data_IF_941822771375
#
_entry.id   IF_941822771375
#
_cell.length_a   1.000
_cell.length_b   1.000
_cell.length_c   1.000
_cell.angle_alpha   90.00
_cell.angle_beta   90.00
_cell.angle_gamma   90.00
#
_symmetry.space_group_name_H-M   'P 1'
#
loop_
_entity.id
_entity.type
_entity.pdbx_description
1 polymer ?
#
# COMPACT_ATOMS: atom_id res chain seq x y z
N UNK A 1 -7.78 -22.60 7.68
CA UNK A 1 -8.92 -21.18 7.92
C UNK A 1 -7.84 -20.14 7.89
N UNK A 2 -8.40 -19.43 6.83
CA UNK A 2 -7.54 -18.45 6.41
C UNK A 2 -7.28 -16.83 7.13
N UNK A 3 -6.36 -16.34 7.47
CA UNK A 3 -5.83 -15.09 8.81
C UNK A 3 -7.19 -14.29 7.93
N UNK A 4 -7.65 -13.40 8.66
CA UNK A 4 -9.16 -12.66 8.44
C UNK A 4 -8.53 -10.74 8.92
N UNK A 5 -7.63 -11.04 8.91
CA UNK A 5 -6.61 -9.67 9.69
C UNK A 5 -6.91 -8.37 8.87
N UNK A 6 -7.17 -8.44 7.56
CA UNK A 6 -7.39 -7.07 6.75
C UNK A 6 -9.20 -7.27 6.37
N UNK A 7 -10.00 -8.18 6.68
CA UNK A 7 -11.89 -8.27 6.15
C UNK A 7 -12.01 -7.08 7.48
N UNK A 8 -11.67 -6.53 8.65
CA UNK A 8 -12.05 -6.12 9.60
C UNK A 8 -11.62 -4.72 9.70
N UNK A 9 -10.39 -4.21 8.94
CA UNK A 9 -10.21 -2.70 8.98
C UNK A 9 -11.07 -2.12 7.58
N UNK A 10 -11.14 -1.14 8.03
CA UNK A 10 -11.58 -0.43 7.22
C UNK A 10 -10.38 0.18 5.92
N UNK A 11 -11.20 0.70 4.26
CA UNK A 11 -10.28 0.67 3.37
C UNK A 11 -9.65 2.30 3.16
N UNK A 12 -10.13 2.77 3.79
CA UNK A 12 -9.92 4.17 4.20
C UNK A 12 -9.53 5.17 5.67
N UNK A 13 -8.97 6.12 6.29
CA UNK A 13 -9.15 6.47 7.70
C UNK A 13 -7.91 7.67 7.67
N UNK A 14 -8.18 8.10 9.05
CA UNK A 14 -6.99 8.96 9.18
C UNK A 14 -5.85 8.22 10.60
N UNK A 15 -4.59 8.25 9.95
CA UNK A 15 -3.07 7.40 11.00
C UNK A 15 -2.64 8.26 11.81
N UNK A 16 -1.91 8.68 12.56
CA UNK A 16 -1.19 8.91 13.37
C UNK A 16 -1.49 10.23 13.42
N UNK A 17 -3.89 10.68 13.46
CA UNK A 17 -4.15 11.90 13.11
C UNK A 17 -3.28 12.92 12.75
N UNK A 18 -3.07 12.56 11.21
CA UNK A 18 -2.45 13.55 10.59
C UNK A 18 -2.80 13.08 9.04
N UNK A 19 -2.84 11.78 8.33
CA UNK A 19 -2.35 11.13 7.96
C UNK A 19 -3.78 10.30 6.91
N UNK A 20 -4.30 10.93 6.28
CA UNK A 20 -5.62 10.27 5.58
C UNK A 20 -5.29 9.59 4.32
N UNK A 21 -5.63 8.20 4.59
CA UNK A 21 -4.85 7.13 3.39
C UNK A 21 -6.79 6.71 3.25
N UNK A 22 -6.59 5.98 1.27
CA UNK A 22 -7.19 5.20 1.32
C UNK A 22 -6.89 4.44 0.46
N UNK A 23 -6.60 3.03 0.45
CA UNK A 23 -6.63 2.18 -0.05
C UNK A 23 -7.60 1.57 -0.80
N UNK A 24 -7.11 1.44 -2.76
CA UNK A 24 -8.12 1.50 -3.26
C UNK A 24 -8.28 -0.10 -4.15
N UNK A 25 -7.99 0.55 -5.35
CA UNK A 25 -7.66 -1.17 -5.88
C UNK A 25 -6.33 -1.56 -6.58
N UNK A 26 -6.41 -2.55 -6.80
CA UNK A 26 -5.06 -3.56 -7.40
C UNK A 26 -4.91 -4.17 -8.48
N UNK A 27 -3.81 -4.18 -9.31
CA UNK A 27 -3.45 -5.14 -10.60
C UNK A 27 -2.60 -5.81 -10.73
N UNK A 28 -2.55 -7.00 -11.21
CA UNK A 28 -1.67 -8.36 -11.00
C UNK A 28 -0.75 -8.00 -12.75
N UNK A 29 0.59 -7.57 -12.41
CA UNK A 29 1.47 -7.66 -13.22
C UNK A 29 2.85 -8.36 -13.26
N UNK A 30 4.18 -8.30 -13.99
CA UNK A 30 5.17 -8.64 -13.63
C UNK A 30 5.69 -7.31 -13.38
N UNK A 31 7.01 -7.98 -12.19
CA UNK A 31 8.14 -7.02 -12.09
C UNK A 31 9.18 -7.00 -12.67
N UNK A 32 10.27 -6.18 -12.33
CA UNK A 32 11.22 -5.90 -13.67
C UNK A 32 12.09 -7.15 -13.94
N UNK A 33 12.48 -8.05 -13.20
CA UNK A 33 12.61 -9.60 -13.06
C UNK A 33 11.64 -10.50 -13.85
N UNK A 34 10.74 -10.48 -13.87
CA UNK A 34 9.82 -11.07 -14.57
C UNK A 34 8.55 -12.07 -13.60
N UNK A 35 8.91 -11.79 -12.11
CA UNK A 35 8.31 -12.20 -11.17
C UNK A 35 6.75 -12.09 -11.62
N UNK A 36 5.60 -12.38 -11.12
CA UNK A 36 4.58 -12.28 -10.76
C UNK A 36 4.31 -11.33 -9.40
N UNK A 37 3.75 -10.12 -9.66
CA UNK A 37 3.44 -8.79 -8.80
C UNK A 37 2.11 -8.61 -8.65
N UNK A 38 1.82 -7.77 -7.70
CA UNK A 38 0.69 -6.99 -7.34
C UNK A 38 0.98 -5.40 -7.34
N UNK A 39 0.32 -4.49 -8.11
CA UNK A 39 0.35 -3.11 -7.58
C UNK A 39 -0.77 -2.43 -7.21
N UNK A 40 -0.39 -1.99 -5.74
CA UNK A 40 -1.73 -1.98 -5.06
C UNK A 40 -1.78 -0.33 -5.11
N UNK A 41 -2.98 0.61 -5.13
CA UNK A 41 -3.03 1.82 -5.31
C UNK A 41 -3.94 2.66 -4.19
N UNK A 42 -3.03 3.86 -3.81
CA UNK A 42 -3.43 4.37 -2.80
C UNK A 42 -3.98 6.04 -3.20
N UNK A 43 -4.86 6.34 -2.53
CA UNK A 43 -4.70 8.25 -2.06
C UNK A 43 -3.97 8.32 -0.63
N UNK A 44 -2.91 9.21 -0.69
CA UNK A 44 -2.77 9.75 0.34
C UNK A 44 -2.81 11.34 0.56
N UNK A 45 -3.01 11.62 1.90
CA UNK A 45 -3.26 12.69 2.16
C UNK A 45 -2.65 13.30 3.18
N UNK A 46 -1.31 14.41 3.17
CA UNK A 46 -0.91 14.61 4.03
C UNK A 46 -1.13 15.81 4.74
N UNK A 47 -1.99 16.03 6.25
CA UNK A 47 -2.40 16.82 7.46
C UNK A 47 -1.69 17.27 8.00
N UNK A 48 -0.30 16.78 7.83
CA UNK A 48 0.90 17.05 9.06
C UNK A 48 1.40 18.79 8.72
N UNK A 49 2.28 19.44 9.54
CA UNK A 49 2.68 20.34 9.12
C UNK A 49 4.08 20.96 8.35
N UNK A 50 4.59 19.04 7.70
CA UNK A 50 5.63 18.78 7.45
C UNK A 50 5.76 18.73 6.53
N UNK A 51 6.34 18.70 5.06
CA UNK A 51 6.35 17.97 4.11
C UNK A 51 7.23 16.54 4.15
N UNK A 52 6.41 15.79 3.70
CA UNK A 52 6.91 14.03 4.04
C UNK A 52 5.94 13.41 2.52
N UNK A 53 7.07 12.50 2.19
CA UNK A 53 6.64 11.63 1.51
C UNK A 53 5.93 10.32 2.08
N UNK A 54 4.59 9.62 1.23
CA UNK A 54 4.20 8.72 2.00
C UNK A 54 4.81 7.34 2.22
N UNK A 55 6.12 6.88 1.87
CA UNK A 55 6.60 6.08 1.94
C UNK A 55 7.42 6.60 3.18
N UNK A 56 8.05 7.28 3.62
CA UNK A 56 7.99 7.90 4.90
C UNK A 56 7.02 7.96 5.97
N UNK A 57 6.13 8.44 5.61
CA UNK A 57 4.91 8.90 6.81
C UNK A 57 3.99 7.22 7.50
N UNK A 58 4.32 6.15 6.64
CA UNK A 58 3.55 5.30 7.31
C UNK A 58 4.29 3.98 6.88
N UNK A 59 3.85 2.67 7.14
CA UNK A 59 4.17 1.59 6.53
C UNK A 59 3.28 1.00 6.06
N UNK A 60 3.74 0.47 4.75
CA UNK A 60 2.94 0.20 3.78
C UNK A 60 3.60 -1.36 3.71
N UNK A 61 2.50 -2.17 3.70
CA UNK A 61 2.88 -3.91 3.86
C UNK A 61 1.71 -4.37 2.89
N UNK A 62 2.19 -5.84 2.51
CA UNK A 62 1.27 -6.66 1.94
C UNK A 62 1.27 -7.85 2.10
N UNK A 63 0.33 -9.13 2.54
CA UNK A 63 0.99 -10.02 3.06
C UNK A 63 0.05 -10.84 1.72
N UNK A 64 0.42 -12.59 2.14
CA UNK A 64 -0.11 -13.32 1.40
C UNK A 64 0.29 -14.63 2.49
N UNK A 65 -0.50 -15.42 2.53
CA UNK A 65 -0.78 -16.29 3.64
C UNK A 65 -0.27 -16.06 5.18
N UNK A 66 -0.49 -15.35 5.51
CA UNK A 66 0.28 -14.57 6.73
C UNK A 66 1.73 -14.05 6.50
N UNK A 67 2.11 -13.85 5.92
CA UNK A 67 3.72 -13.90 5.24
C UNK A 67 4.01 -12.61 4.44
N UNK A 68 4.59 -11.17 5.10
CA UNK A 68 4.83 -10.43 4.52
C UNK A 68 5.38 -10.43 2.96
N UNK A 69 4.81 -9.59 1.91
CA UNK A 69 5.46 -9.71 0.86
C UNK A 69 6.80 -8.59 0.88
N UNK A 70 7.45 -8.70 -0.18
CA UNK A 70 8.70 -8.17 -0.70
C UNK A 70 8.41 -6.98 -1.66
N UNK A 71 8.26 -5.88 -0.99
CA UNK A 71 8.12 -4.92 -2.11
C UNK A 71 9.27 -5.15 -3.53
N UNK A 72 8.57 -4.67 -4.62
CA UNK A 72 9.49 -4.72 -5.90
C UNK A 72 9.27 -3.78 -6.77
N UNK A 73 10.10 -3.57 -8.04
CA UNK A 73 10.06 -2.16 -8.54
C UNK A 73 9.64 -3.09 -10.44
N UNK A 74 9.24 -2.03 -11.14
CA UNK A 74 8.76 -2.29 -12.47
C UNK A 74 10.05 -1.45 -13.67
N UNK A 75 10.42 -1.72 -14.65
CA UNK A 75 11.25 -1.60 -15.48
C UNK A 75 10.39 0.00 -16.07
N UNK A 76 9.49 -0.10 -16.13
CA UNK A 76 8.75 1.21 -16.85
C UNK A 76 7.87 1.07 -15.20
N UNK A 77 8.54 2.12 -14.66
CA UNK A 77 7.54 2.99 -13.38
C UNK A 77 6.40 3.64 -14.06
N UNK A 78 5.32 3.56 -13.65
CA UNK A 78 4.31 4.74 -13.91
C UNK A 78 4.51 5.58 -12.83
N UNK A 79 4.21 7.21 -13.14
CA UNK A 79 3.57 8.47 -12.10
C UNK A 79 3.50 7.68 -10.43
N UNK A 80 2.48 7.31 -10.48
CA UNK A 80 2.02 6.45 -9.55
C UNK A 80 2.71 5.67 -8.61
N UNK A 81 3.65 5.26 -9.00
CA UNK A 81 5.16 4.20 -8.13
C UNK A 81 6.45 4.99 -8.01
N UNK A 82 6.51 6.44 -8.84
CA UNK A 82 7.21 7.14 -8.22
C UNK A 82 6.55 7.99 -6.98
N UNK A 83 5.47 8.32 -7.16
CA UNK A 83 4.29 9.26 -6.22
C UNK A 83 4.84 9.08 -4.83
N UNK A 84 4.64 7.37 -4.42
CA UNK A 84 5.06 7.00 -2.99
C UNK A 84 6.37 7.69 -2.38
N UNK A 85 7.33 7.95 -2.92
CA UNK A 85 8.97 8.60 -2.56
C UNK A 85 8.50 10.12 -3.01
N UNK A 86 7.86 10.82 -3.63
CA UNK A 86 7.48 12.37 -3.66
C UNK A 86 7.11 13.04 -1.95
N UNK A 87 7.72 13.87 -2.55
CA UNK A 87 7.75 14.90 -1.25
C UNK A 87 6.37 15.96 -1.12
N UNK A 88 5.42 15.45 -0.28
CA UNK A 88 4.03 16.25 -0.64
C UNK A 88 4.15 17.35 0.68
N UNK A 89 3.81 18.21 0.26
CA UNK A 89 3.22 19.44 1.31
C UNK A 89 1.99 19.27 2.24
N UNK A 90 2.11 20.28 3.21
CA UNK A 90 1.04 20.16 3.97
C UNK A 90 -0.23 20.89 3.23
N UNK A 91 -1.62 19.66 3.63
CA UNK A 91 -2.88 20.12 2.61
C UNK A 91 -2.70 18.90 1.55
N UNK A 92 -1.98 18.72 0.93
CA UNK A 92 -1.90 18.34 -0.25
C UNK A 92 -2.14 16.59 -0.09
N UNK A 93 -3.10 16.32 -1.52
CA UNK A 93 -3.02 15.29 -1.82
C UNK A 93 -2.61 14.25 -2.94
N UNK A 94 -1.87 13.46 -3.21
CA UNK A 94 -1.34 12.00 -4.04
C UNK A 94 -2.03 10.96 -4.11
N UNK A 95 -1.80 10.43 -5.45
CA UNK A 95 -2.35 8.70 -5.67
C UNK A 95 -0.88 8.04 -5.89
N UNK A 96 -0.63 7.42 -5.33
CA UNK A 96 1.03 6.53 -5.07
C UNK A 96 0.21 5.39 -5.35
N UNK A 97 1.31 3.98 -6.09
CA UNK A 97 1.23 2.79 -5.46
C UNK A 97 2.70 2.21 -5.32
N UNK A 98 2.28 1.15 -4.92
CA UNK A 98 3.07 -0.08 -4.48
C UNK A 98 3.04 -1.05 -5.29
N UNK A 99 4.24 -2.19 -5.12
CA UNK A 99 4.04 -2.97 -5.93
C UNK A 99 5.08 -4.11 -5.29
N UNK A 100 4.35 -5.15 -4.91
CA UNK A 100 4.57 -6.14 -4.21
C UNK A 100 4.73 -7.80 -4.62
N UNK A 101 5.99 -8.52 -4.64
CA UNK A 101 6.39 -9.49 -5.68
C UNK A 101 5.24 -10.80 -4.45
N UNK A 102 4.79 -11.78 -5.58
CA UNK A 102 3.56 -12.58 -4.91
C UNK A 102 4.37 -13.89 -4.40
N UNK A 103 4.10 -14.39 -3.85
CA UNK A 103 4.81 -15.70 -3.06
C UNK A 103 3.75 -17.01 -3.80
N UNK A 104 2.98 -16.94 -4.47
CA UNK A 104 2.03 -17.66 -4.98
C UNK A 104 0.63 -16.41 -5.71
N UNK A 105 0.10 -17.06 -6.64
CA UNK A 105 -0.68 -16.72 -7.71
C UNK A 105 -1.97 -17.33 -7.47
N UNK A 106 -2.42 -18.00 -6.03
CA UNK A 106 -3.70 -18.32 -5.89
C UNK A 106 -4.13 -17.97 -4.45
N UNK A 107 -3.55 -17.22 -3.56
CA UNK A 107 -3.97 -16.79 -2.57
C UNK A 107 -4.17 -15.10 -2.54
N UNK A 108 -4.94 -14.86 -1.58
CA UNK A 108 -5.75 -13.86 -1.64
C UNK A 108 -4.37 -12.96 -0.95
N UNK A 109 -4.39 -11.20 -1.71
CA UNK A 109 -3.23 -10.26 -1.17
C UNK A 109 -4.34 -9.63 -0.26
N UNK A 110 -3.33 -9.30 0.71
CA UNK A 110 -4.00 -8.57 2.50
C UNK A 110 -3.06 -7.24 2.50
N UNK A 111 -3.35 -5.91 1.83
CA UNK A 111 -2.54 -4.92 1.47
C UNK A 111 -3.05 -3.66 2.75
N UNK A 112 -2.09 -3.48 3.53
CA UNK A 112 -2.28 -2.77 4.89
C UNK A 112 -1.39 -1.53 4.57
N UNK A 113 -1.74 -0.49 5.54
CA UNK A 113 -0.94 0.89 5.68
C UNK A 113 -1.23 0.56 7.05
N UNK A 114 -0.19 0.94 7.66
CA UNK A 114 0.03 0.69 9.52
C UNK A 114 0.64 2.12 9.95
N UNK A 115 -0.07 3.05 11.16
CA UNK A 115 0.62 3.97 11.61
C UNK A 115 1.58 3.74 12.48
N UNK A 116 2.94 4.69 12.44
CA UNK A 116 4.30 4.44 13.34
C UNK A 116 3.90 4.81 14.59
N UNK A 117 2.87 5.38 15.33
CA UNK A 117 3.24 6.12 16.73
C UNK A 117 1.56 5.22 16.83
N UNK A 118 0.75 4.92 16.49
CA UNK A 118 -0.53 4.20 16.87
C UNK A 118 -0.69 3.03 16.10
N UNK A 119 -1.55 1.61 16.99
CA UNK A 119 -1.89 0.36 16.46
C UNK A 119 -2.85 0.89 14.85
N UNK A 120 -3.11 1.87 14.57
CA UNK A 120 -4.16 2.23 13.37
C UNK A 120 -3.68 1.71 12.36
N UNK A 121 -3.97 0.87 11.31
CA UNK A 121 -4.39 0.59 10.04
C UNK A 121 -5.40 0.92 9.27
N UNK A 122 -5.61 0.82 7.87
CA UNK A 122 -6.09 1.34 6.74
C UNK A 122 -6.30 -0.51 5.89
N UNK A 123 -6.65 -0.98 5.28
CA UNK A 123 -6.51 -2.12 4.02
C UNK A 123 -7.35 -2.99 3.48
N UNK A 124 -7.00 -3.35 2.68
CA UNK A 124 -8.00 -4.67 1.38
C UNK A 124 -7.41 -5.06 1.08
N UNK A 125 -8.59 -6.90 0.93
CA UNK A 125 -8.37 -7.92 0.54
C UNK A 125 -8.26 -8.43 -1.02
N UNK A 126 -7.42 -8.12 -1.65
CA UNK A 126 -7.90 -8.52 -3.22
C UNK A 126 -7.61 -10.07 -3.85
N UNK A 127 -8.37 -10.77 -4.04
CA UNK A 127 -8.66 -11.84 -4.78
C UNK A 127 -7.86 -12.02 -6.05
N UNK A 128 -6.96 -12.65 -6.43
CA UNK A 128 -5.82 -12.69 -7.63
C UNK A 128 -6.20 -14.41 -8.49
N UNK A 129 -7.77 -14.51 -8.35
CA UNK A 129 -8.05 -15.67 -9.32
C UNK A 129 -8.58 -15.04 -10.88
#
# INVERSE_FOLDING_TARGET
>A
IDPVWALSISSEGLLDGMYYVSVLNAELLDDADGNPAIRVYYDFKNNSEDTISFHSALYIRSYQDGISLSQSYLTNASETDENIYAEIASGETIRASAVFKLRNETSAVEANVEAYTSYAAVGQTYNIK
#
